data_IF_875527802229
#
_entry.id   IF_875527802229
#
_cell.length_a   1.000
_cell.length_b   1.000
_cell.length_c   1.000
_cell.angle_alpha   90.00
_cell.angle_beta   90.00
_cell.angle_gamma   90.00
#
_symmetry.space_group_name_H-M   'P 1'
#
loop_
_entity.id
_entity.type
_entity.pdbx_description
1 polymer ?
#
# COMPACT_ATOMS: atom_id res chain seq x y z
N UNK A 1 -23.86 -33.82 67.79
CA UNK A 1 -22.73 -32.72 68.07
C UNK A 1 -21.12 -33.55 67.26
N UNK A 2 -20.71 -33.01 66.62
CA UNK A 2 -19.37 -32.49 66.30
C UNK A 2 -18.57 -33.37 66.42
N UNK A 3 -17.95 -34.40 65.33
CA UNK A 3 -16.44 -33.96 64.86
C UNK A 3 -16.17 -34.85 63.58
N UNK A 4 -15.79 -34.03 62.58
CA UNK A 4 -14.86 -33.46 62.10
C UNK A 4 -14.16 -34.21 60.89
N UNK A 5 -13.96 -34.63 59.74
CA UNK A 5 -13.86 -33.33 58.96
C UNK A 5 -12.45 -34.61 58.39
N UNK A 6 -12.76 -35.35 57.42
CA UNK A 6 -11.29 -36.04 56.17
C UNK A 6 -12.01 -36.81 55.33
N UNK A 7 -11.51 -35.64 53.84
CA UNK A 7 -10.62 -35.72 53.56
C UNK A 7 -10.89 -34.89 51.90
N UNK A 8 -10.25 -33.88 51.33
CA UNK A 8 -10.39 -32.58 50.28
C UNK A 8 -9.36 -33.54 49.18
N UNK A 9 -9.68 -34.09 48.40
CA UNK A 9 -8.93 -34.26 47.25
C UNK A 9 -8.35 -33.20 46.45
N UNK A 10 -7.52 -32.86 46.27
CA UNK A 10 -7.18 -31.46 45.48
C UNK A 10 -6.64 -32.24 44.26
N UNK A 11 -7.52 -31.90 43.13
CA UNK A 11 -7.26 -32.06 41.78
C UNK A 11 -6.49 -31.34 40.87
N UNK A 12 -5.03 -31.09 41.56
CA UNK A 12 -4.34 -29.88 40.47
C UNK A 12 -3.51 -30.93 39.67
N UNK A 13 -3.35 -30.17 38.50
CA UNK A 13 -2.81 -30.56 37.52
C UNK A 13 -3.53 -31.47 35.85
N UNK A 14 -3.44 -30.60 34.84
CA UNK A 14 -2.86 -30.73 33.69
C UNK A 14 -3.60 -29.46 32.44
N UNK A 15 -3.07 -28.27 33.11
CA UNK A 15 -4.38 -27.23 32.09
C UNK A 15 -3.01 -26.43 31.07
N UNK A 16 -1.90 -27.30 30.84
CA UNK A 16 -0.87 -26.67 30.07
C UNK A 16 -0.89 -27.46 28.62
N UNK A 17 -0.98 -26.09 27.81
CA UNK A 17 -0.97 -26.52 26.20
C UNK A 17 -1.43 -26.41 25.29
N UNK A 18 -2.70 -25.67 25.45
CA UNK A 18 -3.55 -25.30 23.56
C UNK A 18 -3.44 -23.47 23.78
N UNK A 19 -2.67 -23.11 24.30
CA UNK A 19 -2.53 -21.55 23.97
C UNK A 19 -2.60 -21.56 22.66
N UNK A 20 -3.42 -21.00 21.57
CA UNK A 20 -3.41 -20.45 20.40
C UNK A 20 -2.04 -19.86 19.65
N UNK A 21 -1.24 -20.42 19.06
CA UNK A 21 -0.18 -19.82 18.75
C UNK A 21 -0.51 -18.40 17.99
N UNK A 22 0.02 -17.45 18.15
CA UNK A 22 -0.74 -15.82 17.76
C UNK A 22 0.99 -16.14 16.50
N UNK A 23 0.61 -17.00 15.34
CA UNK A 23 1.51 -16.66 14.23
C UNK A 23 1.36 -15.03 14.11
N UNK A 24 1.97 -14.57 13.53
CA UNK A 24 2.64 -13.38 13.31
C UNK A 24 1.67 -13.93 12.04
N UNK A 25 0.84 -12.14 11.36
CA UNK A 25 0.07 -12.19 10.20
C UNK A 25 1.13 -12.04 9.12
N UNK A 26 1.30 -12.80 8.57
CA UNK A 26 2.28 -12.82 7.00
C UNK A 26 1.61 -11.43 6.28
N UNK A 27 0.94 -11.04 6.66
CA UNK A 27 0.33 -9.48 6.48
C UNK A 27 1.16 -8.58 7.40
N UNK A 28 2.34 -8.61 8.15
CA UNK A 28 3.08 -7.56 8.58
C UNK A 28 4.39 -8.28 8.61
N UNK A 29 4.94 -8.40 7.63
CA UNK A 29 6.34 -8.94 7.17
C UNK A 29 6.71 -7.57 6.59
N UNK A 30 8.08 -7.27 6.86
CA UNK A 30 8.39 -5.98 6.53
C UNK A 30 8.49 -5.55 5.12
N UNK A 31 8.74 -6.62 4.20
CA UNK A 31 8.56 -6.84 3.20
C UNK A 31 7.46 -7.62 1.93
N UNK A 32 6.91 -6.36 1.42
CA UNK A 32 5.56 -6.74 0.75
C UNK A 32 5.76 -7.53 -0.18
N UNK A 33 4.73 -8.17 -0.57
CA UNK A 33 4.97 -9.33 -1.74
C UNK A 33 3.94 -8.85 -2.85
N UNK A 34 4.29 -9.41 -4.44
CA UNK A 34 3.79 -9.57 -5.26
C UNK A 34 1.94 -10.16 -5.10
N UNK A 35 0.80 -9.18 -5.40
CA UNK A 35 -0.31 -9.89 -5.18
C UNK A 35 -1.43 -10.32 -3.84
N UNK A 36 -0.80 -9.31 -3.32
CA UNK A 36 -1.17 -9.42 -1.96
C UNK A 36 -2.54 -8.24 -2.01
N UNK A 37 -2.36 -7.48 -2.93
CA UNK A 37 -3.25 -6.23 -2.83
C UNK A 37 -4.12 -6.43 -4.09
N UNK A 38 -5.50 -6.42 -4.19
CA UNK A 38 -6.50 -6.49 -5.51
C UNK A 38 -6.23 -5.43 -6.57
N UNK A 39 -5.67 -4.42 -6.11
CA UNK A 39 -5.18 -3.02 -6.44
C UNK A 39 -3.58 -2.87 -7.20
N UNK A 40 -3.08 -4.04 -6.80
CA UNK A 40 -1.67 -3.77 -7.38
C UNK A 40 -1.90 -3.88 -8.76
N UNK A 41 -0.73 -3.22 -9.40
CA UNK A 41 -0.54 -2.52 -10.96
C UNK A 41 0.20 -3.90 -11.93
N UNK A 42 0.15 -3.96 -13.19
CA UNK A 42 1.77 -4.85 -13.67
C UNK A 42 2.94 -3.72 -13.22
N UNK A 43 3.89 -4.30 -12.82
CA UNK A 43 5.47 -3.41 -12.42
C UNK A 43 5.21 -2.78 -11.42
N UNK A 44 4.56 -3.23 -10.26
CA UNK A 44 4.54 -2.44 -8.81
C UNK A 44 6.04 -2.88 -8.49
N UNK A 45 6.28 -2.00 -7.39
CA UNK A 45 7.65 -1.67 -7.17
C UNK A 45 7.56 -2.32 -5.35
N UNK A 46 8.18 -3.43 -5.25
CA UNK A 46 7.82 -3.62 -3.88
C UNK A 46 8.55 -3.63 -2.96
N UNK A 47 9.93 -3.03 -3.36
CA UNK A 47 11.24 -2.00 -2.22
C UNK A 47 11.04 -0.65 -2.41
N UNK A 48 9.51 -0.06 -2.96
CA UNK A 48 9.79 1.11 -3.01
C UNK A 48 9.43 1.79 -1.41
N UNK A 49 10.04 2.60 -1.33
CA UNK A 49 10.59 3.31 0.64
C UNK A 49 9.72 4.92 -0.06
N UNK A 50 8.60 5.30 0.96
CA UNK A 50 8.60 6.69 1.04
C UNK A 50 9.59 7.56 1.05
N UNK A 51 9.53 8.74 0.28
CA UNK A 51 10.99 9.91 0.51
C UNK A 51 12.33 8.93 -0.04
N UNK A 52 12.31 7.58 -0.51
CA UNK A 52 13.42 7.34 -0.91
C UNK A 52 13.68 7.57 -2.77
N UNK A 53 14.58 8.24 -3.02
CA UNK A 53 14.86 7.77 -4.71
C UNK A 53 14.71 7.13 -5.55
N UNK A 54 13.76 7.41 -6.86
CA UNK A 54 13.57 6.77 -7.95
C UNK A 54 14.03 7.06 -9.23
N UNK A 55 13.80 6.24 -10.19
CA UNK A 55 14.25 6.74 -11.00
C UNK A 55 13.01 6.41 -12.64
N UNK A 56 12.68 5.83 -12.82
CA UNK A 56 11.27 5.54 -13.42
C UNK A 56 9.92 6.31 -13.50
N UNK A 57 9.57 7.30 -13.56
CA UNK A 57 8.60 8.32 -13.79
C UNK A 57 7.53 8.11 -14.48
N UNK A 58 7.78 7.69 -15.68
CA UNK A 58 6.94 7.47 -17.16
C UNK A 58 6.09 6.59 -17.19
N UNK A 59 6.31 5.11 -16.74
CA UNK A 59 5.62 4.13 -17.12
C UNK A 59 5.78 3.09 -15.60
N UNK A 60 4.57 2.52 -15.14
CA UNK A 60 4.88 1.55 -14.23
C UNK A 60 5.26 2.80 -13.04
N UNK A 61 4.93 3.23 -12.47
CA UNK A 61 5.04 4.44 -11.27
C UNK A 61 5.23 3.73 -10.33
N UNK A 62 4.67 2.75 -9.88
CA UNK A 62 3.43 2.53 -9.02
C UNK A 62 4.45 1.45 -7.57
N UNK A 63 4.56 1.71 -6.26
CA UNK A 63 5.29 0.69 -5.67
C UNK A 63 4.20 0.68 -4.35
N UNK A 64 4.61 0.10 -3.42
CA UNK A 64 4.18 -0.68 -2.19
C UNK A 64 5.73 -0.33 -0.95
N UNK A 65 5.39 0.73 -0.05
CA UNK A 65 6.00 0.69 0.78
C UNK A 65 6.01 -0.46 1.67
N UNK A 66 6.86 -0.46 2.87
CA UNK A 66 7.15 -1.89 4.06
C UNK A 66 5.32 -2.04 4.46
N UNK A 67 4.37 -1.28 4.93
CA UNK A 67 3.55 -0.93 5.33
C UNK A 67 2.46 -1.19 4.19
N UNK A 68 2.46 -1.84 3.12
CA UNK A 68 1.54 -1.97 1.99
C UNK A 68 1.07 -0.74 1.54
N UNK A 69 1.24 0.82 1.78
CA UNK A 69 1.25 1.88 1.47
C UNK A 69 1.20 1.76 0.13
N UNK A 70 0.20 2.68 -0.78
CA UNK A 70 0.63 3.34 -2.25
C UNK A 70 1.54 3.93 -2.27
N UNK A 71 2.75 4.17 -2.95
CA UNK A 71 3.66 5.42 -3.83
C UNK A 71 3.86 4.69 -4.55
N UNK A 72 4.01 6.62 -5.55
CA UNK A 72 4.63 6.47 -6.48
C UNK A 72 5.78 7.37 -6.73
N UNK A 73 6.34 7.10 -7.78
CA UNK A 73 7.57 7.36 -8.41
C UNK A 73 7.83 8.38 -9.34
N UNK A 74 7.72 9.82 -8.84
CA UNK A 74 7.47 11.12 -9.48
C UNK A 74 8.28 12.14 -9.29
N UNK A 75 9.07 12.91 -10.31
CA UNK A 75 9.07 13.84 -10.05
C UNK A 75 8.94 15.29 -9.02
N UNK A 76 9.86 15.34 -7.85
CA UNK A 76 8.70 16.36 -6.94
C UNK A 76 9.35 18.11 -7.36
N UNK A 77 8.61 19.06 -7.95
CA UNK A 77 8.89 20.47 -8.43
C UNK A 77 9.45 21.28 -6.89
N UNK A 78 10.26 22.41 -7.51
CA UNK A 78 11.19 23.12 -6.56
C UNK A 78 11.67 22.78 -5.62
N UNK A 79 12.81 21.68 -5.43
CA UNK A 79 13.39 21.11 -4.47
C UNK A 79 14.43 21.96 -4.63
N UNK A 80 15.41 22.09 -3.04
CA UNK A 80 16.49 22.57 -3.17
C UNK A 80 17.22 21.86 -2.03
N UNK A 81 18.99 21.37 -2.61
CA UNK A 81 19.07 21.64 -3.62
C UNK A 81 18.73 21.43 -5.09
N UNK A 82 18.94 21.36 -5.94
CA UNK A 82 18.96 21.02 -7.43
C UNK A 82 19.04 19.29 -7.46
N UNK A 83 17.88 18.47 -7.47
CA UNK A 83 17.99 17.12 -7.66
C UNK A 83 17.47 16.78 -9.11
N UNK A 84 17.56 15.78 -9.67
CA UNK A 84 17.39 15.43 -10.84
C UNK A 84 16.59 13.60 -11.06
N UNK A 85 16.58 13.79 -9.87
CA UNK A 85 16.03 12.14 -9.20
C UNK A 85 14.30 11.90 -9.49
N UNK A 86 13.38 11.31 -9.50
CA UNK A 86 11.99 11.36 -8.82
C UNK A 86 12.28 10.60 -7.63
N UNK A 87 11.25 10.71 -6.46
CA UNK A 87 10.69 10.17 -4.66
C UNK A 87 9.90 9.56 -5.29
N UNK A 88 9.92 8.56 -4.34
CA UNK A 88 9.06 7.94 -4.10
C UNK A 88 7.95 8.53 -3.08
N UNK A 89 6.89 9.05 -3.42
CA UNK A 89 5.52 9.77 -2.68
C UNK A 89 4.54 9.15 -2.31
N UNK A 90 3.32 9.46 -1.35
CA UNK A 90 2.19 8.60 -1.00
C UNK A 90 1.11 8.76 -2.32
N UNK A 91 0.88 8.13 -2.68
CA UNK A 91 -0.07 8.05 -4.21
C UNK A 91 -1.54 8.38 -3.16
N UNK A 92 -2.36 8.89 -4.10
CA UNK A 92 -4.26 8.67 -4.18
C UNK A 92 -4.59 7.19 -3.96
N UNK A 93 -5.83 6.94 -3.43
CA UNK A 93 -6.33 5.38 -3.58
C UNK A 93 -5.91 4.80 -5.33
N UNK A 94 -5.41 3.80 -5.66
CA UNK A 94 -5.11 3.25 -6.75
C UNK A 94 -6.20 1.79 -6.55
N UNK A 95 -6.85 2.07 -8.01
CA UNK A 95 -7.74 1.53 -8.71
C UNK A 95 -7.33 0.52 -9.55
N UNK A 96 -6.18 -0.47 -9.46
CA UNK A 96 -5.52 -1.16 -10.83
C UNK A 96 -5.65 -0.41 -11.74
N UNK A 97 -5.57 -1.18 -12.60
CA UNK A 97 -5.53 -0.79 -14.05
C UNK A 97 -6.79 -0.44 -14.79
N UNK A 98 -6.83 0.84 -15.25
CA UNK A 98 -8.41 1.33 -15.84
C UNK A 98 -7.60 1.71 -17.44
N UNK A 99 -9.01 2.14 -18.15
CA UNK A 99 -8.76 2.64 -19.39
C UNK A 99 -8.95 3.95 -19.50
N UNK A 100 -7.91 4.88 -20.47
CA UNK A 100 -7.94 6.22 -20.50
C UNK A 100 -9.50 6.72 -20.85
N UNK A 101 -10.03 7.48 -20.40
CA UNK A 101 -11.03 8.24 -20.53
C UNK A 101 -12.37 7.63 -20.00
N UNK A 102 -11.73 6.15 -19.29
CA UNK A 102 -13.05 5.79 -18.49
C UNK A 102 -13.39 6.10 -17.30
N UNK A 103 -14.69 6.06 -17.17
CA UNK A 103 -15.36 6.80 -15.82
C UNK A 103 -14.67 6.62 -14.43
N UNK A 104 -14.30 7.21 -13.51
CA UNK A 104 -13.67 7.25 -12.70
C UNK A 104 -14.43 7.43 -10.99
N UNK A 105 -14.63 6.59 -9.94
CA UNK A 105 -15.12 6.19 -8.97
C UNK A 105 -14.97 7.82 -8.13
N UNK A 106 -14.20 8.40 -8.37
CA UNK A 106 -14.11 9.99 -7.12
C UNK A 106 -12.87 10.50 -7.45
N UNK A 107 -12.70 11.74 -7.32
CA UNK A 107 -11.72 12.95 -7.73
C UNK A 107 -10.85 12.72 -6.57
N UNK A 108 -9.27 12.50 -7.34
CA UNK A 108 -8.21 12.15 -5.96
C UNK A 108 -8.13 10.76 -5.92
N UNK A 109 -8.14 9.93 -7.42
CA UNK A 109 -8.10 8.56 -7.13
C UNK A 109 -6.89 8.47 -8.25
N UNK A 110 -6.61 7.33 -7.59
CA UNK A 110 -5.20 6.96 -9.06
C UNK A 110 -5.42 5.46 -9.68
N UNK A 111 -4.98 5.59 -10.59
CA UNK A 111 -5.06 3.87 -11.77
C UNK A 111 -3.71 4.10 -12.72
N UNK A 112 -3.60 2.66 -13.13
CA UNK A 112 -2.78 2.81 -14.43
C UNK A 112 -3.28 2.17 -15.56
N UNK A 113 -2.78 2.81 -16.62
CA UNK A 113 -2.63 2.74 -17.98
C UNK A 113 -2.63 1.35 -18.21
N UNK A 114 -2.90 0.43 -19.42
CA UNK A 114 -2.74 -0.94 -19.90
C UNK A 114 -1.13 -0.94 -20.34
N UNK A 115 -0.86 0.33 -20.73
CA UNK A 115 0.25 0.73 -21.19
C UNK A 115 1.65 1.03 -19.86
N UNK A 116 1.04 1.32 -19.07
CA UNK A 116 1.72 1.46 -17.76
C UNK A 116 1.66 3.13 -17.17
N UNK A 117 0.89 3.86 -17.97
CA UNK A 117 1.30 5.46 -17.64
C UNK A 117 0.12 5.63 -16.43
N UNK A 118 0.92 6.66 -15.77
CA UNK A 118 0.02 6.98 -14.15
C UNK A 118 -1.11 7.48 -14.58
N UNK A 119 -2.85 7.16 -14.06
CA UNK A 119 -3.71 8.13 -14.36
C UNK A 119 -4.37 8.62 -12.87
N UNK A 120 -4.60 10.11 -13.25
CA UNK A 120 -5.54 10.47 -12.16
C UNK A 120 -7.31 10.64 -12.84
N UNK A 121 -7.92 10.23 -11.88
CA UNK A 121 -9.52 11.08 -11.60
C UNK A 121 -9.77 12.33 -12.23
N UNK A 122 -10.07 13.08 -13.13
CA UNK A 122 -10.30 13.80 -13.10
C UNK A 122 -11.95 14.40 -13.54
N UNK A 123 -12.92 13.30 -12.82
CA UNK A 123 -14.21 13.94 -12.74
C UNK A 123 -14.91 13.54 -14.16
N UNK A 124 -15.56 14.43 -14.67
CA UNK A 124 -16.07 14.28 -15.93
C UNK A 124 -15.16 13.73 -17.12
N UNK A 125 -14.32 14.12 -17.00
CA UNK A 125 -13.16 13.47 -17.96
C UNK A 125 -12.60 12.28 -17.90
N UNK A 126 -12.94 11.28 -16.34
CA UNK A 126 -12.68 10.30 -16.41
C UNK A 126 -11.03 9.70 -16.35
N UNK A 127 -10.65 9.09 -16.11
CA UNK A 127 -9.20 8.29 -15.89
C UNK A 127 -8.27 9.70 -17.59
N UNK A 128 -7.39 10.27 -16.66
CA UNK A 128 -6.54 11.16 -17.66
C UNK A 128 -5.21 10.55 -17.30
N UNK A 129 -4.06 10.46 -17.93
CA UNK A 129 -2.80 10.29 -17.89
C UNK A 129 -1.94 11.28 -16.92
N UNK A 130 -1.70 11.34 -16.39
CA UNK A 130 -0.91 12.40 -15.01
C UNK A 130 -1.11 12.14 -13.71
N UNK A 131 -0.62 13.14 -13.28
CA UNK A 131 -0.95 13.02 -11.93
C UNK A 131 -1.23 14.32 -11.59
N UNK A 132 -1.34 14.88 -9.83
CA UNK A 132 -1.41 15.94 -9.11
C UNK A 132 -0.18 16.40 -8.17
N UNK A 133 0.35 17.25 -8.70
CA UNK A 133 1.69 17.55 -7.81
C UNK A 133 0.87 19.05 -6.93
N UNK A 134 1.91 19.89 -6.11
CA UNK A 134 1.15 21.06 -5.57
C UNK A 134 0.75 21.98 -6.57
N UNK A 135 1.14 22.33 -7.67
CA UNK A 135 1.34 23.21 -9.08
C UNK A 135 -0.03 22.96 -9.45
N UNK A 136 -0.67 21.58 -9.01
CA UNK A 136 -1.73 21.18 -10.70
C UNK A 136 -1.43 20.28 -11.01
N UNK A 137 -2.75 19.66 -12.30
CA UNK A 137 -2.55 18.28 -13.06
C UNK A 137 -1.17 18.62 -14.24
N UNK A 138 -0.33 17.17 -13.90
CA UNK A 138 0.76 16.86 -14.45
C UNK A 138 0.47 16.28 -15.85
N UNK A 139 0.31 16.26 -17.16
CA UNK A 139 -0.28 15.23 -18.02
C UNK A 139 0.43 14.30 -18.50
N UNK A 140 0.73 13.26 -18.93
CA UNK A 140 1.55 12.05 -19.13
C UNK A 140 1.54 11.82 -20.53
#
# INVERSE_FOLDING_TARGET
MIREFLAAVAVVGLAIGTAPVASADDDLLYHDSPGRYPSDVPGMNYEAHLTAPCTNMERFTFGRGPGGEVLQCRWIENQWPPVYTGFWVAAYQLYGVQEIGSPCPKPQSAAQAPDGRPLLCRGPEGWQPGFFTRAGFFPR
#
